data_IF_836413963844
#
_entry.id   IF_836413963844
#
_cell.length_a   1.000
_cell.length_b   1.000
_cell.length_c   1.000
_cell.angle_alpha   90.00
_cell.angle_beta   90.00
_cell.angle_gamma   90.00
#
_symmetry.space_group_name_H-M   'P 1'
#
loop_
_entity.id
_entity.type
_entity.pdbx_description
1 polymer ?
#
# COMPACT_ATOMS: atom_id res chain seq x y z
N UNK A 1 27.68 35.32 -3.11
CA UNK A 1 25.68 35.45 -3.38
C UNK A 1 25.99 33.97 -3.79
N UNK A 2 25.24 33.03 -2.91
CA UNK A 2 25.19 31.86 -2.76
C UNK A 2 23.57 31.75 -3.47
N UNK A 3 23.32 31.21 -4.53
CA UNK A 3 21.91 30.67 -4.91
C UNK A 3 21.42 29.56 -3.75
N UNK A 4 19.91 30.90 -3.52
CA UNK A 4 18.86 30.03 -2.44
C UNK A 4 18.17 29.16 -3.24
N UNK A 5 18.93 27.96 -3.60
CA UNK A 5 17.92 26.82 -4.90
C UNK A 5 18.10 25.52 -4.45
N UNK A 6 17.58 25.14 -2.66
CA UNK A 6 16.73 23.72 -2.36
C UNK A 6 15.50 24.00 -1.29
N UNK A 7 14.79 25.19 -1.27
CA UNK A 7 13.67 25.10 -0.03
C UNK A 7 13.01 23.92 -0.17
N UNK A 8 12.81 23.06 -1.26
CA UNK A 8 11.90 22.03 -1.17
C UNK A 8 12.53 20.88 -1.90
N UNK A 9 12.43 20.10 -1.56
CA UNK A 9 12.82 18.10 -1.66
C UNK A 9 11.23 17.56 -2.21
N UNK A 10 11.05 17.03 -3.38
CA UNK A 10 10.12 16.67 -3.57
C UNK A 10 9.86 14.89 -3.88
N UNK A 11 9.11 14.03 -2.63
CA UNK A 11 9.49 12.78 -2.64
C UNK A 11 8.92 11.94 -3.54
N UNK A 12 8.23 12.72 -4.56
CA UNK A 12 7.60 11.98 -6.00
C UNK A 12 7.78 12.84 -6.91
N UNK A 13 8.56 12.69 -8.12
CA UNK A 13 9.01 13.34 -8.62
C UNK A 13 8.02 12.94 -10.47
N UNK A 14 7.33 11.82 -10.37
CA UNK A 14 6.67 11.51 -11.30
C UNK A 14 5.34 10.48 -11.02
N UNK A 15 3.85 11.53 -10.64
CA UNK A 15 2.57 10.70 -10.53
C UNK A 15 2.32 8.92 -11.04
N UNK A 16 2.91 8.95 -12.92
CA UNK A 16 2.68 7.85 -13.56
C UNK A 16 3.48 6.89 -12.64
N UNK A 17 4.99 7.01 -12.18
CA UNK A 17 5.83 5.76 -12.10
C UNK A 17 5.16 5.46 -10.33
N UNK A 18 4.26 6.19 -9.37
CA UNK A 18 3.87 6.06 -8.28
C UNK A 18 2.91 5.20 -8.02
N UNK A 19 1.96 6.07 -9.39
CA UNK A 19 0.79 4.80 -9.37
C UNK A 19 1.01 3.89 -10.48
N UNK A 20 1.87 3.77 -11.08
CA UNK A 20 2.38 2.55 -11.82
C UNK A 20 2.09 0.67 -11.05
N UNK A 21 2.09 0.67 -9.85
CA UNK A 21 2.23 -0.39 -8.81
C UNK A 21 1.13 -0.83 -8.52
N UNK A 22 0.41 0.36 -8.48
CA UNK A 22 -1.57 0.14 -8.00
C UNK A 22 -2.39 0.17 -9.54
N UNK A 23 -1.82 0.86 -10.70
CA UNK A 23 -2.40 -0.07 -12.06
C UNK A 23 -2.09 -1.32 -12.02
N UNK A 24 -0.69 -1.46 -11.90
CA UNK A 24 -0.87 -3.46 -12.40
C UNK A 24 -2.09 -4.17 -11.32
N UNK A 25 -1.40 -3.89 -10.40
CA UNK A 25 -2.58 -4.68 -9.12
C UNK A 25 -4.29 -4.29 -9.74
N UNK A 26 -4.56 -3.31 -10.48
CA UNK A 26 -5.80 -3.03 -10.35
C UNK A 26 -6.06 -4.15 -11.60
N UNK A 27 -5.11 -3.87 -12.25
CA UNK A 27 -5.60 -4.80 -14.19
C UNK A 27 -5.61 -6.36 -13.79
N UNK A 28 -4.59 -6.74 -12.78
CA UNK A 28 -4.47 -7.89 -12.37
C UNK A 28 -5.73 -8.81 -11.88
N UNK A 29 -6.29 -7.73 -10.77
CA UNK A 29 -7.25 -8.17 -10.03
C UNK A 29 -8.82 -8.35 -11.28
N UNK A 30 -8.64 -6.94 -11.80
CA UNK A 30 -10.02 -7.11 -12.83
C UNK A 30 -9.80 -8.48 -13.71
N UNK A 31 -8.47 -8.53 -14.22
CA UNK A 31 -8.51 -9.71 -14.98
C UNK A 31 -8.71 -11.42 -14.30
N UNK A 32 -8.49 -11.54 -13.09
CA UNK A 32 -8.81 -12.57 -12.58
C UNK A 32 -10.25 -12.74 -12.40
N UNK A 33 -11.20 -11.22 -12.39
CA UNK A 33 -12.71 -11.11 -11.97
C UNK A 33 -13.30 -11.83 -13.45
N UNK A 34 -12.70 -11.44 -14.74
CA UNK A 34 -12.94 -10.92 -15.80
C UNK A 34 -12.66 -12.90 -16.24
N UNK A 35 -11.66 -13.51 -15.74
CA UNK A 35 -11.21 -14.79 -15.93
C UNK A 35 -12.20 -16.11 -15.75
N UNK A 36 -12.76 -15.62 -13.93
CA UNK A 36 -13.75 -15.97 -13.77
C UNK A 36 -14.98 -16.37 -14.26
N UNK A 37 -15.14 -14.98 -14.66
CA UNK A 37 -16.59 -15.34 -15.41
C UNK A 37 -16.38 -15.76 -16.60
N UNK A 38 -15.23 -15.92 -17.63
CA UNK A 38 -15.06 -16.41 -18.99
C UNK A 38 -15.11 -18.11 -18.58
N UNK A 39 -14.80 -18.47 -17.46
CA UNK A 39 -15.27 -20.16 -17.11
C UNK A 39 -16.48 -20.04 -16.36
N UNK A 40 -17.35 -20.03 -16.25
CA UNK A 40 -18.49 -19.83 -16.24
C UNK A 40 -18.49 -19.71 -14.68
N UNK A 41 -17.97 -19.41 -13.97
CA UNK A 41 -18.13 -19.08 -12.35
C UNK A 41 -19.61 -18.68 -11.93
N UNK A 42 -20.59 -19.41 -11.10
CA UNK A 42 -21.68 -18.99 -11.03
C UNK A 42 -21.82 -18.92 -9.23
N UNK A 43 -23.08 -17.99 -9.03
CA UNK A 43 -23.78 -18.38 -7.95
C UNK A 43 -22.44 -17.91 -6.86
N UNK A 44 -22.35 -18.78 -5.53
CA UNK A 44 -21.48 -18.28 -4.51
C UNK A 44 -19.99 -18.30 -4.77
N UNK A 45 -19.28 -18.81 -5.81
CA UNK A 45 -17.86 -18.90 -6.25
C UNK A 45 -18.00 -17.58 -6.93
N UNK A 46 -18.44 -16.62 -7.82
CA UNK A 46 -18.37 -15.59 -8.53
C UNK A 46 -18.75 -14.55 -7.25
N UNK A 47 -19.40 -14.70 -6.53
CA UNK A 47 -19.80 -13.49 -5.42
C UNK A 47 -18.19 -13.73 -4.42
N UNK A 48 -17.66 -14.83 -4.03
CA UNK A 48 -16.68 -15.29 -3.46
C UNK A 48 -15.55 -14.54 -4.53
N UNK A 49 -15.11 -14.59 -5.66
CA UNK A 49 -14.16 -14.12 -6.57
C UNK A 49 -14.50 -12.40 -6.62
N UNK A 50 -15.40 -11.96 -6.91
CA UNK A 50 -15.58 -10.53 -6.66
C UNK A 50 -15.73 -10.10 -5.31
N UNK A 51 -16.03 -10.65 -4.16
CA UNK A 51 -15.60 -10.04 -2.86
C UNK A 51 -14.58 -10.02 -2.59
N UNK A 52 -13.39 -10.81 -2.89
CA UNK A 52 -11.78 -10.87 -2.76
C UNK A 52 -11.34 -9.85 -3.25
N UNK A 53 -11.53 -10.05 -4.99
CA UNK A 53 -10.61 -9.17 -6.11
C UNK A 53 -11.25 -8.18 -6.23
N UNK A 54 -12.97 -7.88 -6.74
CA UNK A 54 -13.57 -7.14 -6.78
C UNK A 54 -13.55 -5.56 -5.56
N UNK A 55 -13.81 -6.07 -4.87
CA UNK A 55 -13.27 -4.94 -3.54
C UNK A 55 -12.01 -4.72 -3.55
N UNK A 56 -11.08 -5.27 -3.41
CA UNK A 56 -9.36 -4.98 -3.58
C UNK A 56 -9.48 -4.38 -4.51
N UNK A 57 -10.11 -4.54 -5.73
CA UNK A 57 -9.76 -3.63 -7.26
C UNK A 57 -10.47 -2.11 -7.04
N UNK A 58 -11.64 -2.32 -6.48
CA UNK A 58 -11.71 -0.77 -6.46
C UNK A 58 -11.27 -0.26 -5.31
N UNK A 59 -10.90 -0.61 -3.93
CA UNK A 59 -9.88 0.06 -3.41
C UNK A 59 -8.27 0.38 -3.88
N UNK A 60 -8.26 -0.42 -4.92
CA UNK A 60 -6.90 -0.04 -5.56
C UNK A 60 -7.31 1.53 -6.55
N UNK A 61 -8.16 0.88 -7.03
CA UNK A 61 -8.23 1.88 -8.33
C UNK A 61 -8.74 3.34 -7.75
N UNK A 62 -9.24 3.40 -6.76
CA UNK A 62 -9.16 4.67 -5.92
C UNK A 62 -8.07 5.43 -5.18
N UNK A 63 -6.60 4.65 -4.46
CA UNK A 63 -5.67 4.81 -4.65
C UNK A 63 -5.17 5.31 -5.66
N UNK A 64 -4.79 4.28 -7.11
CA UNK A 64 -4.38 4.83 -8.22
C UNK A 64 -4.94 6.48 -8.30
N UNK A 65 -6.34 6.41 -8.59
CA UNK A 65 -7.07 7.68 -8.95
C UNK A 65 -6.56 8.55 -7.65
N UNK A 66 -6.17 8.76 -6.71
CA UNK A 66 -5.91 9.80 -5.71
C UNK A 66 -4.39 10.05 -5.59
N UNK A 67 -3.59 8.99 -6.05
CA UNK A 67 -2.36 9.35 -6.62
C UNK A 67 -1.99 9.97 -8.08
N UNK A 68 -2.64 10.02 -8.78
CA UNK A 68 -2.36 10.97 -10.02
C UNK A 68 -2.59 11.86 -9.94
N UNK A 69 -3.82 12.10 -9.40
CA UNK A 69 -4.71 13.58 -9.10
C UNK A 69 -4.12 14.27 -7.89
N UNK A 70 -3.85 14.23 -6.66
CA UNK A 70 -3.55 15.00 -5.69
C UNK A 70 -2.10 15.65 -5.47
N UNK A 71 -1.45 16.78 -4.94
CA UNK A 71 -0.45 17.14 -4.93
C UNK A 71 0.37 16.33 -4.39
N UNK A 72 1.83 16.26 -5.28
CA UNK A 72 3.35 14.90 -4.39
C UNK A 72 3.53 15.92 -2.90
N UNK A 73 3.79 14.84 -2.35
CA UNK A 73 4.27 14.99 -1.36
C UNK A 73 5.78 15.36 -1.00
N UNK A 74 5.79 16.50 -0.36
CA UNK A 74 7.25 17.24 0.06
C UNK A 74 7.60 17.62 0.83
N UNK A 75 9.06 17.51 1.30
CA UNK A 75 9.94 18.03 2.64
C UNK A 75 10.20 19.54 2.17
N UNK A 76 10.08 20.42 3.34
CA UNK A 76 10.95 21.63 3.39
C UNK A 76 11.45 22.14 4.49
N UNK A 77 12.13 23.11 4.53
CA UNK A 77 12.80 23.82 5.85
C UNK A 77 11.61 24.03 7.01
N UNK A 78 10.04 24.26 6.39
CA UNK A 78 9.41 24.31 7.74
C UNK A 78 8.56 23.06 8.28
N UNK A 79 8.97 21.91 7.14
CA UNK A 79 8.47 20.79 7.86
C UNK A 79 8.05 20.07 6.40
N UNK A 80 6.96 18.71 6.58
CA UNK A 80 6.58 17.92 6.16
C UNK A 80 5.43 17.90 5.33
N UNK A 81 4.79 18.10 4.01
CA UNK A 81 3.58 18.02 3.54
C UNK A 81 3.29 16.65 2.90
N UNK A 82 2.81 15.79 3.68
CA UNK A 82 2.52 14.30 3.77
C UNK A 82 1.17 14.50 3.79
N UNK A 83 0.89 12.97 3.12
CA UNK A 83 -0.90 12.25 3.38
C UNK A 83 -1.02 11.52 4.56
N UNK A 84 -2.05 11.94 5.21
CA UNK A 84 -2.51 11.33 6.22
C UNK A 84 -2.85 9.80 6.25
N UNK A 85 -3.09 9.84 5.09
CA UNK A 85 -3.54 8.35 4.36
C UNK A 85 -2.81 8.21 2.68
N UNK A 86 -2.75 6.87 2.71
CA UNK A 86 -2.59 6.57 1.54
C UNK A 86 -3.71 7.24 0.12
N UNK A 87 -4.96 6.89 0.33
CA UNK A 87 -5.99 6.91 -0.42
C UNK A 87 -6.51 8.72 -0.15
N UNK A 88 -5.98 9.30 1.41
CA UNK A 88 -6.41 10.92 0.99
C UNK A 88 -5.99 11.78 0.14
N UNK A 89 -7.42 12.60 -0.39
CA UNK A 89 -6.79 13.76 -1.61
C UNK A 89 -6.30 14.99 -1.07
N UNK A 90 -5.78 15.27 0.79
CA UNK A 90 -5.24 16.32 1.01
C UNK A 90 -3.91 15.85 1.61
N UNK A 91 -2.96 16.88 1.71
CA UNK A 91 -2.10 17.31 2.16
C UNK A 91 -2.11 17.40 3.34
N UNK A 92 -0.96 17.42 4.40
CA UNK A 92 -1.06 17.54 5.94
C UNK A 92 0.21 18.35 6.22
N UNK A 93 0.39 19.01 6.21
CA UNK A 93 1.58 19.80 7.07
C UNK A 93 1.72 19.47 8.13
N UNK A 94 3.22 19.08 8.85
CA UNK A 94 3.63 18.73 9.67
C UNK A 94 4.87 19.36 9.90
N UNK A 95 4.85 20.18 10.89
CA UNK A 95 6.49 20.90 11.32
C UNK A 95 7.49 19.53 11.85
N UNK A 96 8.46 19.88 11.82
CA UNK A 96 9.64 18.79 12.16
C UNK A 96 9.51 18.73 13.53
N UNK A 97 9.58 19.74 14.16
CA UNK A 97 8.85 19.72 15.80
C UNK A 97 8.12 18.92 16.52
N UNK A 98 7.13 18.59 15.14
CA UNK A 98 6.31 17.87 15.82
C UNK A 98 6.34 16.56 15.92
N UNK A 99 7.18 16.06 14.64
CA UNK A 99 7.59 14.92 13.85
C UNK A 99 8.23 13.81 15.23
N UNK A 100 7.89 13.11 15.91
CA UNK A 100 8.65 11.87 16.68
C UNK A 100 9.63 10.42 16.44
N UNK A 101 8.48 10.19 15.21
CA UNK A 101 9.60 9.14 14.48
C UNK A 101 9.71 9.67 13.10
N UNK A 102 10.66 8.89 11.94
CA UNK A 102 10.37 8.94 10.94
C UNK A 102 10.95 7.25 10.28
N UNK A 103 10.44 6.79 9.90
CA UNK A 103 11.05 5.07 9.27
C UNK A 103 10.86 4.76 7.91
N UNK A 104 11.43 4.39 7.07
CA UNK A 104 11.31 3.32 5.93
C UNK A 104 10.31 2.31 6.09
N UNK A 105 9.48 2.00 5.38
CA UNK A 105 8.75 1.11 5.44
C UNK A 105 7.65 0.13 3.97
N UNK A 106 7.61 -0.96 3.85
CA UNK A 106 7.08 -1.33 2.66
C UNK A 106 5.80 -1.97 2.86
N UNK A 107 4.72 -1.42 1.78
CA UNK A 107 3.26 -1.80 1.52
C UNK A 107 3.48 -2.49 0.54
N UNK A 108 3.32 -3.92 0.30
CA UNK A 108 3.80 -4.50 -0.58
C UNK A 108 5.11 -4.65 -1.55
N UNK A 109 5.31 -3.80 -2.76
CA UNK A 109 5.95 -3.85 -3.00
C UNK A 109 6.77 -2.59 -3.14
N UNK A 110 6.08 -1.39 -2.41
CA UNK A 110 6.53 0.01 -2.56
C UNK A 110 6.97 0.02 -1.40
N UNK A 111 8.37 0.42 -1.46
CA UNK A 111 8.81 1.37 -0.33
C UNK A 111 8.40 2.62 0.04
N UNK A 112 7.86 3.09 1.09
CA UNK A 112 7.36 4.24 1.69
C UNK A 112 7.72 5.02 2.95
N UNK A 113 7.76 6.36 3.10
CA UNK A 113 8.71 7.35 4.47
C UNK A 113 7.47 7.39 5.16
N UNK A 114 7.60 6.53 6.22
CA UNK A 114 6.19 7.20 7.45
C UNK A 114 6.73 7.77 8.58
N UNK A 115 5.89 8.06 9.07
CA UNK A 115 5.95 9.40 9.99
C UNK A 115 4.90 9.47 10.82
N UNK A 116 5.55 9.33 12.29
CA UNK A 116 4.41 9.92 13.86
C UNK A 116 4.68 11.11 13.98
N UNK A 117 3.92 11.95 14.15
CA UNK A 117 3.68 13.03 14.61
C UNK A 117 2.91 13.60 15.48
N UNK A 118 3.21 14.62 16.12
CA UNK A 118 2.01 15.14 17.34
C UNK A 118 1.67 14.04 18.17
N UNK A 119 0.40 13.84 18.77
CA UNK A 119 -0.36 13.33 19.46
C UNK A 119 -0.88 11.96 18.52
N UNK A 120 -0.59 12.04 17.37
CA UNK A 120 -1.28 11.10 16.69
C UNK A 120 -0.83 9.56 16.55
N UNK A 121 -1.54 8.83 16.95
CA UNK A 121 -1.21 7.26 17.00
C UNK A 121 -1.11 6.84 15.54
N UNK A 122 -1.39 7.43 14.59
CA UNK A 122 -0.99 6.64 13.17
C UNK A 122 -0.23 7.50 12.25
N UNK A 123 0.74 6.57 11.78
CA UNK A 123 1.22 7.24 10.59
C UNK A 123 1.21 7.44 9.46
N UNK A 124 1.43 8.78 9.73
CA UNK A 124 1.54 9.44 7.92
C UNK A 124 2.49 8.78 7.20
N UNK A 125 2.08 8.12 5.61
CA UNK A 125 2.37 7.32 4.45
C UNK A 125 2.42 7.86 3.71
N UNK A 126 4.16 7.96 3.09
CA UNK A 126 3.73 8.80 1.60
C UNK A 126 4.97 7.70 1.11
N UNK A 127 4.66 7.48 -0.34
CA UNK A 127 5.24 6.42 -1.05
C UNK A 127 6.49 6.95 -1.95
N UNK A 128 7.37 6.07 -1.96
CA UNK A 128 8.69 7.11 -2.78
C UNK A 128 8.77 5.52 -3.85
N UNK A 129 8.56 6.38 -4.76
CA UNK A 129 8.68 5.91 -6.02
C UNK A 129 9.51 4.83 -5.92
N UNK A 130 10.01 3.49 -6.80
CA UNK A 130 10.68 2.84 -6.84
C UNK A 130 11.61 3.44 -8.20
N UNK A 131 13.13 3.35 -7.81
CA UNK A 131 13.90 4.04 -8.90
C UNK A 131 14.33 5.16 -9.43
N UNK A 132 13.57 6.06 -8.81
CA UNK A 132 13.91 7.20 -9.09
C UNK A 132 14.51 8.22 -8.24
N UNK A 133 14.61 7.85 -6.77
CA UNK A 133 14.59 8.59 -5.40
C UNK A 133 15.79 7.07 -4.67
N UNK A 134 17.14 7.69 -4.36
CA UNK A 134 17.40 6.89 -3.51
C UNK A 134 17.17 6.87 -2.06
N UNK A 135 16.92 6.05 -1.23
CA UNK A 135 16.56 6.39 0.05
C UNK A 135 17.51 6.76 0.94
N UNK A 136 18.46 6.85 0.95
CA UNK A 136 19.68 7.64 1.50
C UNK A 136 19.90 8.98 1.28
N UNK A 137 19.47 9.31 -0.11
CA UNK A 137 18.65 10.78 -0.51
C UNK A 137 17.63 11.84 0.12
N UNK A 138 16.57 10.39 0.47
CA UNK A 138 15.51 10.70 1.50
C UNK A 138 15.88 11.48 2.75
N UNK A 139 16.70 10.13 3.24
CA UNK A 139 17.30 10.22 4.16
C UNK A 139 18.09 11.36 4.77
N UNK A 140 19.03 11.73 3.70
CA UNK A 140 19.63 12.70 4.03
C UNK A 140 19.06 14.43 3.53
N UNK A 141 17.76 14.44 3.27
CA UNK A 141 16.78 15.61 2.87
C UNK A 141 16.36 15.86 4.10
N UNK A 142 15.60 14.69 4.41
CA UNK A 142 15.11 14.90 6.23
C UNK A 142 16.12 15.69 7.09
N UNK A 143 17.33 14.59 7.16
CA UNK A 143 18.21 15.48 8.41
C UNK A 143 18.72 17.03 8.49
N UNK A 144 18.79 16.95 6.69
CA UNK A 144 19.37 18.53 6.42
C UNK A 144 17.87 19.38 6.59
N UNK A 145 16.91 19.08 5.87
CA UNK A 145 15.70 19.87 6.11
C UNK A 145 15.21 20.24 7.31
N UNK A 146 15.24 19.29 8.01
CA UNK A 146 15.01 19.24 9.62
C UNK A 146 15.71 19.96 10.65
N UNK A 147 16.92 20.23 10.07
CA UNK A 147 18.27 21.08 11.19
C UNK A 147 19.02 20.03 11.91
N UNK A 148 19.01 18.52 11.69
CA UNK A 148 19.56 17.49 12.27
C UNK A 148 17.83 16.56 13.93
N UNK A 149 17.12 17.34 13.12
CA UNK A 149 16.13 17.36 14.30
C UNK A 149 15.52 15.74 14.24
N UNK A 150 15.11 15.44 12.58
CA UNK A 150 14.87 14.00 12.44
C UNK A 150 15.70 12.92 11.97
N UNK A 151 15.66 11.84 11.86
CA UNK A 151 16.47 10.63 11.63
C UNK A 151 15.28 9.93 11.31
N UNK A 152 15.73 9.54 9.96
CA UNK A 152 14.93 8.13 9.61
C UNK A 152 15.33 7.01 9.95
N UNK A 153 14.98 5.97 10.64
CA UNK A 153 15.11 4.35 11.02
C UNK A 153 14.98 3.91 9.15
N UNK A 154 15.45 2.72 8.97
CA UNK A 154 15.34 1.48 7.95
C UNK A 154 14.53 1.12 8.15
N UNK A 155 14.48 0.91 9.48
CA UNK A 155 12.94 -0.67 9.98
C UNK A 155 12.11 0.34 10.74
N UNK A 156 10.66 -0.20 10.84
CA UNK A 156 9.54 0.68 11.35
C UNK A 156 9.39 -0.16 13.02
N UNK A 157 8.99 0.92 13.74
CA UNK A 157 9.26 0.85 14.99
C UNK A 157 8.67 -0.29 15.65
N UNK A 158 9.17 -0.60 16.43
CA UNK A 158 9.16 -2.09 17.03
C UNK A 158 7.32 -2.07 17.92
N UNK A 159 6.38 -2.24 17.50
CA UNK A 159 5.01 -2.15 17.58
C UNK A 159 4.92 -0.60 18.89
N UNK A 160 3.30 -0.23 18.15
CA UNK A 160 3.26 1.32 19.19
C UNK A 160 3.29 0.66 20.62
N UNK A 161 4.28 1.87 21.08
CA UNK A 161 4.58 1.50 22.48
C UNK A 161 2.64 2.33 23.23
N UNK A 162 2.03 2.68 22.13
CA UNK A 162 0.88 2.91 22.85
C UNK A 162 -0.35 2.64 21.72
N UNK A 163 -1.58 1.25 22.38
CA UNK A 163 -2.58 1.23 22.73
C UNK A 163 -3.48 0.89 21.34
N UNK A 164 -3.54 1.39 20.09
CA UNK A 164 -4.64 1.71 19.21
C UNK A 164 -4.55 -0.12 18.73
N UNK A 165 -6.02 -0.24 18.75
CA UNK A 165 -7.07 -1.23 18.31
C UNK A 165 -6.35 -1.77 16.69
N UNK A 166 -6.38 -0.80 16.23
CA UNK A 166 -6.33 -0.97 14.50
C UNK A 166 -4.55 -1.52 14.01
N UNK A 167 -3.89 -0.63 14.96
CA UNK A 167 -2.20 -1.24 14.38
C UNK A 167 -1.89 -2.66 15.04
N UNK A 168 -2.17 -3.10 16.29
CA UNK A 168 -2.37 -4.72 16.49
C UNK A 168 -2.95 -5.73 14.70
N UNK A 169 -3.24 -5.52 13.96
CA UNK A 169 -4.06 -5.88 12.29
C UNK A 169 -3.24 -5.52 11.33
N UNK A 170 -2.53 -4.19 10.97
CA UNK A 170 -2.17 -3.70 9.97
C UNK A 170 0.09 -3.78 10.42
N UNK A 171 0.38 -3.17 11.34
CA UNK A 171 1.61 -2.67 11.59
C UNK A 171 1.65 -1.34 11.22
N UNK A 172 3.11 -1.06 11.59
CA UNK A 172 3.47 0.61 10.92
C UNK A 172 4.08 -0.09 9.28
N UNK A 173 4.15 -1.19 8.37
CA UNK A 173 4.33 -1.56 7.45
C UNK A 173 5.04 -2.85 7.63
N UNK A 174 6.04 -2.99 6.27
CA UNK A 174 6.93 -4.36 7.18
C UNK A 174 8.10 -3.97 6.35
N UNK A 175 9.40 -4.80 7.20
CA UNK A 175 10.93 -4.99 6.40
C UNK A 175 10.61 -5.85 5.54
N UNK A 176 11.28 -5.52 4.32
CA UNK A 176 11.14 -6.22 3.10
C UNK A 176 12.15 -7.37 3.38
N UNK A 177 11.28 -8.80 4.31
CA UNK A 177 11.68 -9.95 3.97
C UNK A 177 11.60 -10.88 2.93
N UNK A 178 10.17 -10.60 2.34
CA UNK A 178 9.56 -11.61 1.20
C UNK A 178 10.02 -11.19 0.18
N UNK A 179 10.19 -12.03 -0.70
CA UNK A 179 10.83 -12.58 -2.12
C UNK A 179 9.15 -12.30 -3.03
N UNK A 180 9.79 -11.52 -4.18
CA UNK A 180 8.34 -11.08 -4.94
C UNK A 180 7.53 -12.31 -5.04
N UNK A 181 8.41 -13.71 -5.72
CA UNK A 181 8.19 -15.05 -5.91
C UNK A 181 7.60 -15.77 -4.96
N UNK A 182 7.65 -15.65 -3.65
CA UNK A 182 6.85 -15.55 -2.39
C UNK A 182 5.50 -15.12 -2.21
N UNK A 183 5.35 -13.63 -2.32
CA UNK A 183 3.95 -13.04 -2.75
C UNK A 183 3.06 -13.70 -4.15
N UNK A 184 3.78 -14.34 -4.70
CA UNK A 184 3.08 -14.25 -6.32
C UNK A 184 2.25 -15.89 -6.37
N UNK A 185 3.85 -16.42 -5.89
CA UNK A 185 3.27 -18.41 -5.81
C UNK A 185 1.66 -18.53 -5.31
N UNK A 186 1.27 -17.94 -4.26
CA UNK A 186 -0.15 -18.33 -3.57
C UNK A 186 -1.00 -18.11 -4.91
N UNK A 187 -1.38 -17.04 -5.72
CA UNK A 187 -2.07 -16.74 -6.51
C UNK A 187 -1.89 -17.65 -7.93
N UNK A 188 -0.73 -17.56 -8.19
CA UNK A 188 -0.48 -18.38 -9.21
C UNK A 188 -1.37 -19.67 -9.06
N UNK A 189 -0.84 -20.39 -7.38
CA UNK A 189 -1.53 -21.85 -7.00
C UNK A 189 -3.08 -21.92 -7.72
N UNK A 190 -3.79 -20.77 -6.77
CA UNK A 190 -4.84 -20.14 -7.00
C UNK A 190 -5.65 -20.14 -8.41
N UNK A 191 -4.99 -19.79 -9.36
CA UNK A 191 -5.35 -19.37 -10.87
C UNK A 191 -4.94 -21.12 -11.62
N UNK A 192 -3.96 -21.65 -11.18
CA UNK A 192 -3.75 -23.04 -11.91
C UNK A 192 -4.46 -24.25 -11.19
N UNK A 193 -5.57 -23.97 -9.67
CA UNK A 193 -6.21 -24.83 -9.13
C UNK A 193 -8.13 -24.35 -9.30
N UNK A 194 -7.65 -23.02 -9.72
CA UNK A 194 -9.78 -22.09 -10.35
C UNK A 194 -10.36 -23.35 -10.61
N UNK A 195 -9.71 -23.83 -12.46
CA UNK A 195 -10.84 -24.82 -12.87
C UNK A 195 -10.59 -25.92 -11.87
N UNK A 196 -10.32 -26.31 -11.42
CA UNK A 196 -10.74 -28.39 -10.61
C UNK A 196 -11.35 -27.42 -9.51
N UNK A 197 -11.43 -26.20 -9.15
CA UNK A 197 -12.35 -26.08 -7.35
C UNK A 197 -13.57 -25.89 -8.59
N UNK A 198 -13.88 -25.45 -9.93
CA UNK A 198 -14.69 -24.97 -10.49
C UNK A 198 -15.65 -26.56 -10.84
N UNK A 199 -14.63 -27.13 -11.41
CA UNK A 199 -15.02 -28.30 -11.62
C UNK A 199 -15.75 -29.44 -10.34
N UNK A 200 -15.21 -29.53 -9.24
CA UNK A 200 -15.78 -30.34 -7.93
C UNK A 200 -16.77 -30.25 -7.45
N UNK A 201 -17.53 -31.39 -8.15
CA UNK A 201 -19.08 -31.67 -7.58
C UNK A 201 -19.38 -30.71 -5.92
N UNK A 202 -20.09 -29.95 -6.49
CA UNK A 202 -20.62 -28.79 -5.20
C UNK A 202 -21.01 -29.83 -4.20
N UNK A 203 -20.86 -29.60 -2.94
CA UNK A 203 -21.16 -30.79 -1.49
C UNK A 203 -22.39 -30.36 -1.53
N UNK A 204 -23.80 -30.37 -2.20
CA UNK A 204 -25.27 -30.15 -1.93
C UNK A 204 -25.38 -31.11 -3.06
N UNK A 205 -24.46 -31.40 -3.89
CA UNK A 205 -25.01 -32.59 -4.36
C UNK A 205 -24.83 -33.58 -4.62
N UNK A 206 -24.00 -33.85 -3.74
CA UNK A 206 -23.54 -35.07 -3.15
C UNK A 206 -24.73 -35.98 -2.34
N UNK A 207 -24.34 -37.33 -2.78
CA UNK A 207 -25.35 -38.16 -2.12
C UNK A 207 -25.75 -38.27 -0.10
N UNK A 208 -24.54 -37.85 0.62
CA UNK A 208 -24.59 -37.69 1.81
C UNK A 208 -24.83 -36.11 2.44
N UNK A 209 -25.26 -35.23 1.53
CA UNK A 209 -25.43 -34.14 1.76
C UNK A 209 -27.27 -34.38 2.18
N UNK A 210 -27.53 -33.18 3.53
CA UNK A 210 -28.57 -33.21 3.92
C UNK A 210 -29.74 -32.71 3.34
N UNK A 211 -30.70 -33.22 2.64
CA UNK A 211 -31.53 -32.76 1.87
C UNK A 211 -31.56 -33.09 0.67
N UNK A 212 -30.60 -34.14 0.22
CA UNK A 212 -30.32 -34.54 -1.08
C UNK A 212 -31.82 -35.71 -1.38
N UNK A 213 -32.79 -35.29 -1.46
CA UNK A 213 -34.21 -35.95 -2.15
C UNK A 213 -34.43 -36.17 -3.42
N UNK A 214 -33.21 -37.20 -4.25
CA UNK A 214 -34.42 -37.79 -5.56
C UNK A 214 -35.29 -38.65 -5.27
#
# INVERSE_FOLDING_TARGET
MSDAATTQFVLVRSRRRAGLPLAVTVLFRGLVVAYAVLLGAEGPYLLLVIGIFGLAGVIGLVAFIATLNSPPATLSADGLRVRAEAISPGLTDIAWSDVREAWFAYYGSQRSLGVLAGTRERAYVTPIPDGTIDPAEVAAAVHELSGGLVTVADTPPARPQTGSAMFRRGGYGRERKTSLLIAVLPWVAILALLPWLLDTPQPWDQSWWPGYHQ
#
